data_IF_270203760882
#
_entry.id   IF_270203760882
#
_cell.length_a   1.000
_cell.length_b   1.000
_cell.length_c   1.000
_cell.angle_alpha   90.00
_cell.angle_beta   90.00
_cell.angle_gamma   90.00
#
_symmetry.space_group_name_H-M   'P 1'
#
loop_
_entity.id
_entity.type
_entity.pdbx_description
1 polymer ?
#
# COMPACT_ATOMS: atom_id res chain seq x y z
N UNK A 1 -2.79 -23.64 -42.79
CA UNK A 1 -3.24 -24.72 -41.45
C UNK A 1 -3.09 -23.62 -40.43
N UNK A 2 -4.56 -23.54 -39.70
CA UNK A 2 -5.28 -22.05 -38.85
C UNK A 2 -4.30 -21.87 -37.75
N UNK A 3 -3.74 -20.62 -37.91
CA UNK A 3 -3.32 -20.18 -36.49
C UNK A 3 -4.53 -20.68 -35.13
N UNK A 4 -4.55 -21.38 -34.64
CA UNK A 4 -5.80 -21.13 -33.28
C UNK A 4 -5.50 -19.75 -32.62
N UNK A 5 -6.60 -19.23 -32.20
CA UNK A 5 -6.68 -18.06 -31.70
C UNK A 5 -6.48 -18.36 -30.17
N UNK A 6 -5.72 -17.83 -30.03
CA UNK A 6 -5.34 -17.73 -28.33
C UNK A 6 -6.64 -17.46 -27.40
N UNK A 7 -7.49 -18.02 -27.19
CA UNK A 7 -8.53 -17.33 -26.23
C UNK A 7 -7.86 -17.21 -25.02
N UNK A 8 -8.03 -15.85 -24.98
CA UNK A 8 -7.19 -15.91 -23.28
C UNK A 8 -8.30 -15.34 -22.61
N UNK A 9 -8.98 -16.72 -21.71
CA UNK A 9 -10.05 -16.22 -20.76
C UNK A 9 -8.94 -15.27 -19.31
N UNK A 10 -9.62 -14.10 -19.36
CA UNK A 10 -9.43 -13.00 -18.60
C UNK A 10 -10.03 -13.37 -16.84
N UNK A 11 -9.49 -14.28 -15.89
CA UNK A 11 -9.74 -13.51 -14.95
C UNK A 11 -9.95 -12.18 -13.92
N UNK A 12 -11.50 -11.69 -13.54
CA UNK A 12 -11.44 -10.61 -13.33
C UNK A 12 -11.33 -10.41 -12.16
N UNK A 13 -10.00 -9.89 -11.63
CA UNK A 13 -9.24 -9.85 -10.35
C UNK A 13 -10.21 -8.64 -10.12
N UNK A 14 -11.07 -8.31 -9.32
CA UNK A 14 -11.57 -6.68 -8.66
C UNK A 14 -10.39 -6.56 -7.52
N UNK A 15 -10.14 -5.55 -8.51
CA UNK A 15 -9.01 -4.49 -7.88
C UNK A 15 -9.66 -3.38 -7.10
N UNK A 16 -9.98 -3.27 -5.78
CA UNK A 16 -10.44 -2.23 -4.99
C UNK A 16 -9.36 -0.88 -4.77
N UNK A 17 -9.47 -0.21 -5.75
CA UNK A 17 -9.22 0.99 -5.43
C UNK A 17 -9.31 1.82 -4.36
N UNK A 18 -8.42 1.55 -3.71
CA UNK A 18 -8.64 2.27 -2.08
C UNK A 18 -7.80 3.78 -2.43
N UNK A 19 -8.41 4.41 -2.05
CA UNK A 19 -8.13 6.24 -2.06
C UNK A 19 -7.16 6.29 -0.79
N UNK A 20 -6.24 7.27 -1.30
CA UNK A 20 -4.79 7.57 -0.35
C UNK A 20 -5.44 8.33 0.96
N UNK A 21 -6.76 8.97 0.90
CA UNK A 21 -7.80 9.45 2.79
C UNK A 21 -8.27 8.16 3.05
N UNK A 22 -8.40 7.15 2.28
CA UNK A 22 -9.07 6.09 2.89
C UNK A 22 -7.91 5.28 3.71
N UNK A 23 -6.94 5.15 2.83
CA UNK A 23 -5.63 4.07 3.69
C UNK A 23 -5.31 5.05 4.77
N UNK A 24 -4.77 6.65 4.59
CA UNK A 24 -4.28 7.36 5.72
C UNK A 24 -5.67 7.26 7.17
N UNK A 25 -6.28 6.85 6.83
CA UNK A 25 -7.68 6.83 7.67
C UNK A 25 -7.29 5.48 8.54
N UNK A 26 -7.29 4.36 7.80
CA UNK A 26 -6.81 3.21 8.21
C UNK A 26 -5.27 3.01 9.29
N UNK A 27 -4.31 3.40 8.79
CA UNK A 27 -3.35 3.45 8.79
C UNK A 27 -3.04 4.49 10.55
N UNK A 28 -3.66 5.75 10.21
CA UNK A 28 -4.22 6.00 11.54
C UNK A 28 -5.21 5.83 12.83
N UNK A 29 -5.87 4.54 12.34
CA UNK A 29 -6.28 4.21 13.82
C UNK A 29 -5.65 2.97 13.72
N UNK A 30 -4.59 2.08 13.15
CA UNK A 30 -3.48 1.55 13.29
C UNK A 30 -2.57 2.22 14.14
N UNK A 31 -1.69 2.74 14.33
CA UNK A 31 -0.68 3.67 14.49
C UNK A 31 -1.30 4.48 16.37
N UNK A 32 -2.69 5.00 15.85
CA UNK A 32 -3.12 5.49 17.21
C UNK A 32 -3.20 4.04 18.07
N UNK A 33 -3.33 3.11 18.34
CA UNK A 33 -3.31 2.11 19.14
C UNK A 33 -2.44 1.67 19.07
N UNK A 34 -1.53 1.49 18.34
CA UNK A 34 -0.11 0.54 18.86
C UNK A 34 0.60 1.79 18.02
N UNK A 35 1.33 2.65 18.46
CA UNK A 35 2.64 3.80 18.17
C UNK A 35 3.18 3.36 17.64
N UNK A 36 4.25 4.17 16.50
CA UNK A 36 5.73 3.45 16.28
C UNK A 36 7.32 4.37 17.07
N UNK A 37 7.64 3.64 17.36
CA UNK A 37 9.24 3.44 18.30
C UNK A 37 9.38 4.80 18.12
N UNK A 38 9.66 5.40 19.58
CA UNK A 38 9.68 6.36 19.30
C UNK A 38 8.57 7.98 19.26
N UNK A 39 7.52 7.50 19.16
CA UNK A 39 6.38 8.23 18.64
C UNK A 39 5.54 7.67 19.75
N UNK A 40 4.40 8.93 20.15
CA UNK A 40 3.37 8.95 20.74
C UNK A 40 2.05 8.81 20.12
N UNK A 41 0.69 8.48 20.56
CA UNK A 41 -0.38 8.18 19.75
C UNK A 41 -1.16 9.62 19.89
N UNK A 42 -0.68 10.65 20.39
CA UNK A 42 -1.48 12.37 20.12
C UNK A 42 -0.37 13.04 18.98
N UNK A 43 1.02 12.64 18.99
CA UNK A 43 1.48 13.16 17.56
C UNK A 43 0.88 12.61 16.43
N UNK A 44 0.80 11.07 16.79
CA UNK A 44 0.19 10.21 15.03
C UNK A 44 -1.13 11.08 14.75
N UNK A 45 -2.27 11.56 15.93
CA UNK A 45 -3.25 12.09 16.03
C UNK A 45 -2.86 13.49 15.12
N UNK A 46 -2.19 13.87 15.52
CA UNK A 46 -1.30 15.50 14.94
C UNK A 46 -1.34 15.45 13.47
N UNK A 47 -0.66 14.06 13.22
CA UNK A 47 0.21 14.13 11.86
C UNK A 47 -0.92 14.24 10.61
N UNK A 48 -0.48 15.17 9.76
CA UNK A 48 -1.12 15.11 8.45
C UNK A 48 -1.30 13.71 7.79
N UNK A 49 -2.37 13.61 6.52
CA UNK A 49 -2.89 12.41 6.09
C UNK A 49 -1.04 12.24 5.26
N UNK A 50 -0.64 12.85 4.31
CA UNK A 50 0.51 12.91 3.41
C UNK A 50 1.47 12.40 4.73
N UNK A 51 1.96 12.91 5.83
CA UNK A 51 3.01 12.68 6.87
C UNK A 51 2.78 11.08 7.16
N UNK A 52 1.70 10.73 7.51
CA UNK A 52 1.48 9.45 7.97
C UNK A 52 1.47 8.44 6.80
N UNK A 53 1.20 8.74 5.68
CA UNK A 53 1.35 8.10 4.28
C UNK A 53 3.23 7.76 4.06
N UNK A 54 3.86 9.00 4.06
CA UNK A 54 4.88 9.08 4.13
C UNK A 54 5.88 7.71 4.57
N UNK A 55 5.72 7.72 5.83
CA UNK A 55 5.99 7.66 7.07
C UNK A 55 5.57 5.91 7.08
N UNK A 56 4.26 5.82 6.45
CA UNK A 56 3.73 3.91 6.72
C UNK A 56 4.28 3.53 5.41
N UNK A 57 4.73 4.44 4.00
CA UNK A 57 5.77 3.79 3.25
C UNK A 57 7.76 3.52 3.33
N UNK A 58 8.09 4.75 4.30
CA UNK A 58 9.09 4.63 4.52
C UNK A 58 9.56 3.24 5.50
N UNK A 59 8.25 2.83 6.39
CA UNK A 59 8.29 1.76 7.30
C UNK A 59 8.30 0.24 6.49
N UNK A 60 7.25 0.37 5.72
CA UNK A 60 6.94 -0.95 4.95
C UNK A 60 7.86 -1.30 3.55
N UNK A 61 8.82 -0.30 3.20
CA UNK A 61 9.86 -0.34 2.48
C UNK A 61 10.82 -0.86 2.51
N UNK A 62 11.15 -0.71 3.93
CA UNK A 62 11.94 -1.66 4.94
C UNK A 62 11.96 -3.54 4.94
N UNK A 63 10.78 -3.68 5.14
CA UNK A 63 10.08 -4.38 6.28
C UNK A 63 9.39 -5.24 4.30
N UNK A 64 8.90 -5.01 3.65
CA UNK A 64 8.46 -6.14 2.39
C UNK A 64 9.45 -6.50 1.78
N UNK A 65 11.13 -6.29 1.98
CA UNK A 65 12.32 -7.24 1.23
C UNK A 65 11.72 -8.71 1.84
N UNK A 66 11.31 -8.99 2.59
CA UNK A 66 10.67 -10.40 3.25
C UNK A 66 9.29 -10.83 2.81
N UNK A 67 8.59 -10.14 2.46
CA UNK A 67 7.03 -10.34 1.53
C UNK A 67 7.55 -10.14 0.41
N UNK A 68 7.21 -11.52 -0.27
CA UNK A 68 7.35 -11.91 -1.46
C UNK A 68 6.05 -11.22 -1.98
N UNK A 69 5.17 -10.65 -2.14
CA UNK A 69 4.26 -9.85 -2.97
C UNK A 69 4.09 -8.07 -2.45
N UNK A 70 5.00 -7.61 -2.90
CA UNK A 70 5.01 -6.27 -2.60
C UNK A 70 6.37 -5.98 -4.12
N UNK A 71 7.01 -7.02 -4.77
CA UNK A 71 8.04 -6.60 -5.94
C UNK A 71 7.39 -6.66 -7.38
N UNK A 72 6.57 -6.64 -6.90
CA UNK A 72 5.51 -6.34 -8.66
C UNK A 72 4.96 -5.48 -8.98
N UNK A 73 4.90 -3.74 -8.63
CA UNK A 73 4.91 -2.99 -9.50
C UNK A 73 5.41 -1.70 -9.54
N UNK A 74 6.67 -1.34 -9.87
CA UNK A 74 7.91 -0.35 -9.97
C UNK A 74 7.18 0.33 -10.96
N UNK A 75 6.62 1.46 -11.13
CA UNK A 75 5.78 2.32 -11.63
C UNK A 75 6.67 2.67 -13.04
N UNK A 76 6.92 1.97 -14.08
CA UNK A 76 7.80 2.63 -14.74
C UNK A 76 7.29 3.71 -15.81
N UNK A 77 7.71 5.03 -15.71
CA UNK A 77 7.84 5.91 -16.21
C UNK A 77 8.88 6.12 -16.86
N UNK A 78 8.06 6.30 -17.79
CA UNK A 78 9.15 7.01 -19.54
C UNK A 78 8.09 7.46 -20.48
#
# INVERSE_FOLDING_TARGET
MIQSLYQYETEVVTIEYITEAQLAKELREKYIKNPPEGMTSAEVRSMSDDELLDMDYFFHEFDDINDDDFGEEGFYIF
#
